data_IF_565821113645
#
_entry.id   IF_565821113645
#
_cell.length_a   1.000
_cell.length_b   1.000
_cell.length_c   1.000
_cell.angle_alpha   90.00
_cell.angle_beta   90.00
_cell.angle_gamma   90.00
#
_symmetry.space_group_name_H-M   'P 1'
#
loop_
_entity.id
_entity.type
_entity.pdbx_description
1 polymer ?
#
# COMPACT_ATOMS: atom_id res chain seq x y z
N UNK A 1 29.69 3.07 9.10
CA UNK A 1 28.40 2.85 8.39
C UNK A 1 29.01 1.77 7.26
N UNK A 2 27.97 0.71 6.89
CA UNK A 2 27.86 -0.91 6.22
C UNK A 2 27.47 0.29 4.96
N UNK A 3 28.22 0.37 3.37
CA UNK A 3 27.91 1.14 2.67
C UNK A 3 26.20 0.71 2.20
N UNK A 4 25.59 -0.44 2.75
CA UNK A 4 23.77 -0.75 2.51
C UNK A 4 23.76 0.18 3.85
N UNK A 5 23.63 0.57 5.07
CA UNK A 5 22.99 1.51 5.54
C UNK A 5 22.34 2.64 5.01
N UNK A 6 23.06 3.07 4.83
CA UNK A 6 22.12 4.22 3.42
C UNK A 6 21.37 4.34 2.40
N UNK A 7 21.51 3.00 1.91
CA UNK A 7 21.02 1.88 0.85
C UNK A 7 19.03 1.92 1.71
N UNK A 8 19.32 0.60 3.08
CA UNK A 8 18.04 0.79 3.21
C UNK A 8 17.69 1.85 3.95
N UNK A 9 17.90 2.82 4.46
CA UNK A 9 17.78 4.35 5.20
C UNK A 9 16.55 4.69 3.72
N UNK A 10 17.51 5.19 2.80
CA UNK A 10 16.76 5.56 1.71
C UNK A 10 15.77 5.01 0.84
N UNK A 11 15.59 3.44 0.84
CA UNK A 11 14.60 2.69 0.57
C UNK A 11 13.37 3.24 1.25
N UNK A 12 13.80 2.74 3.34
CA UNK A 12 12.63 2.52 3.78
C UNK A 12 12.32 3.96 4.17
N UNK A 13 12.75 5.28 3.65
CA UNK A 13 12.52 6.68 3.43
C UNK A 13 11.54 6.59 2.39
N UNK A 14 11.86 5.99 1.29
CA UNK A 14 10.81 6.19 0.16
C UNK A 14 9.96 5.42 -0.02
N UNK A 15 9.89 4.30 1.02
CA UNK A 15 8.43 3.44 1.22
C UNK A 15 7.11 4.72 2.06
N UNK A 16 7.59 5.43 3.27
CA UNK A 16 6.90 5.75 4.19
C UNK A 16 6.43 7.16 3.65
N UNK A 17 7.36 8.36 2.96
CA UNK A 17 6.68 9.33 2.38
C UNK A 17 7.76 9.39 1.04
N UNK A 18 9.03 8.94 1.37
CA UNK A 18 9.90 9.70 0.16
C UNK A 18 10.30 11.37 -0.02
N UNK A 19 9.64 11.82 -1.26
CA UNK A 19 9.86 13.25 -1.99
C UNK A 19 8.36 13.32 -2.15
N UNK A 20 7.11 12.68 -1.64
CA UNK A 20 5.71 12.89 -2.39
C UNK A 20 5.44 14.31 -1.62
N UNK A 21 4.42 14.88 -2.92
CA UNK A 21 4.12 15.89 -2.91
C UNK A 21 2.97 16.39 -1.40
N UNK A 22 2.93 14.80 -0.92
CA UNK A 22 1.54 14.49 -0.16
C UNK A 22 1.81 13.45 0.27
N UNK A 23 2.03 13.20 1.73
CA UNK A 23 1.93 11.48 2.22
C UNK A 23 1.24 10.86 1.92
N UNK A 24 0.55 9.83 2.00
CA UNK A 24 -0.60 9.00 2.05
C UNK A 24 -1.01 9.08 2.80
N UNK A 25 -1.17 9.10 4.47
CA UNK A 25 -1.92 9.65 5.51
C UNK A 25 -2.03 10.96 5.67
N UNK A 26 -1.09 11.98 5.24
CA UNK A 26 -1.86 13.28 5.08
C UNK A 26 -3.14 13.37 3.76
N UNK A 27 -3.27 12.57 2.78
CA UNK A 27 -3.69 12.16 1.86
C UNK A 27 -5.84 12.09 2.28
N UNK A 28 -5.57 10.45 3.42
CA UNK A 28 -6.65 10.06 3.74
C UNK A 28 -6.94 10.54 5.22
N UNK A 29 -6.02 11.78 5.84
CA UNK A 29 -6.57 12.08 7.55
C UNK A 29 -7.90 12.60 7.63
N UNK A 30 -8.44 13.72 6.59
CA UNK A 30 -9.38 14.02 6.63
C UNK A 30 -10.32 13.79 5.40
N UNK A 31 -10.37 13.10 4.63
CA UNK A 31 -10.67 12.37 3.93
C UNK A 31 -12.28 12.51 4.39
N UNK A 32 -13.00 13.25 3.76
CA UNK A 32 -14.84 13.26 4.28
C UNK A 32 -15.55 12.09 3.62
N UNK A 33 -16.00 11.47 4.64
CA UNK A 33 -16.60 10.71 4.80
C UNK A 33 -18.04 10.33 3.41
N UNK A 34 -18.50 11.76 3.51
CA UNK A 34 -19.30 11.24 2.34
C UNK A 34 -19.38 11.27 1.17
N UNK A 35 -17.68 11.55 0.31
CA UNK A 35 -17.35 10.80 -0.55
C UNK A 35 -16.29 9.62 -0.78
N UNK A 36 -16.07 9.22 0.26
CA UNK A 36 -15.77 7.46 0.27
C UNK A 36 -16.25 6.49 -0.89
N UNK A 37 -16.94 7.04 -1.12
CA UNK A 37 -18.00 6.12 -2.17
C UNK A 37 -18.53 7.07 -3.96
N UNK A 38 -17.90 8.02 -3.65
CA UNK A 38 -18.29 8.95 -5.10
C UNK A 38 -17.28 8.89 -6.04
N UNK A 39 -17.97 8.91 -6.93
CA UNK A 39 -16.77 7.89 -8.13
C UNK A 39 -17.03 9.85 -9.24
N UNK A 40 -15.45 9.46 -9.06
CA UNK A 40 -15.34 11.15 -9.94
C UNK A 40 -15.70 11.00 -11.64
N UNK A 41 -15.84 11.99 -12.14
CA UNK A 41 -16.42 11.96 -13.80
C UNK A 41 -14.93 10.73 -14.65
N UNK A 42 -16.06 10.47 -15.26
CA UNK A 42 -14.44 9.70 -16.28
C UNK A 42 -13.62 8.60 -15.83
N UNK A 43 -13.93 8.41 -14.33
CA UNK A 43 -13.30 6.74 -13.81
C UNK A 43 -14.31 5.68 -13.12
N UNK A 44 -14.08 4.45 -13.18
CA UNK A 44 -15.12 3.57 -12.88
C UNK A 44 -15.06 3.03 -11.55
N UNK A 45 -14.00 3.83 -10.66
CA UNK A 45 -13.96 3.36 -9.26
C UNK A 45 -14.00 4.49 -8.45
N UNK A 46 -14.10 4.27 -7.14
CA UNK A 46 -14.85 5.60 -6.23
C UNK A 46 -13.32 5.52 -5.21
N UNK A 47 -13.50 6.67 -4.68
CA UNK A 47 -11.93 7.16 -3.77
C UNK A 47 -11.64 5.36 -2.86
N UNK A 48 -12.59 5.09 -2.39
CA UNK A 48 -12.43 3.61 -1.66
C UNK A 48 -12.23 2.89 -2.12
N UNK A 49 -12.30 2.65 -3.66
CA UNK A 49 -12.06 1.67 -4.83
C UNK A 49 -10.26 1.90 -4.93
N UNK A 50 -10.42 3.06 -5.21
CA UNK A 50 -8.50 3.65 -5.12
C UNK A 50 -7.52 3.31 -4.09
N UNK A 51 -8.19 3.26 -2.35
CA UNK A 51 -7.51 3.07 -1.79
C UNK A 51 -7.06 1.77 -1.34
N UNK A 52 -8.08 0.66 -1.63
CA UNK A 52 -8.38 -0.50 -1.60
C UNK A 52 -7.39 -1.17 -2.95
N UNK A 53 -7.50 -0.87 -3.59
CA UNK A 53 -6.54 -1.29 -4.82
C UNK A 53 -4.87 -0.51 -4.21
N UNK A 54 -4.38 0.34 -3.95
CA UNK A 54 -3.50 0.58 -2.90
C UNK A 54 -2.65 -0.70 -2.05
N UNK A 55 -4.12 -0.53 -0.90
CA UNK A 55 -3.74 -2.12 -0.20
C UNK A 55 -3.86 -2.95 -0.66
N UNK A 56 -4.50 -3.71 -1.37
CA UNK A 56 -3.96 -4.94 -2.35
C UNK A 56 -3.18 -4.93 -2.91
N UNK A 57 -2.20 -4.32 -4.08
CA UNK A 57 -0.64 -4.15 -4.55
C UNK A 57 0.13 -4.40 -3.71
N UNK A 58 -0.15 -3.27 -2.58
CA UNK A 58 1.00 -3.48 -1.36
C UNK A 58 1.21 -4.84 -0.46
N UNK A 59 -0.07 -5.40 -0.08
CA UNK A 59 -0.57 -6.67 0.13
C UNK A 59 0.21 -7.76 -0.71
N UNK A 60 0.11 -7.78 -1.59
CA UNK A 60 0.42 -8.80 -3.14
C UNK A 60 1.86 -9.20 -3.11
N UNK A 61 2.49 -7.60 -2.92
CA UNK A 61 3.89 -7.18 -2.91
C UNK A 61 5.07 -8.08 -1.46
N UNK A 62 4.43 -7.61 -0.68
CA UNK A 62 4.67 -8.20 0.48
C UNK A 62 4.48 -9.96 0.76
N UNK A 63 3.56 -10.28 0.22
CA UNK A 63 2.84 -11.55 -0.09
C UNK A 63 4.56 -12.13 -1.14
N UNK A 64 4.37 -11.80 -2.17
CA UNK A 64 5.60 -12.06 -2.99
C UNK A 64 6.52 -12.08 -2.40
N UNK A 65 7.27 -11.09 -1.60
CA UNK A 65 8.37 -11.39 -0.60
C UNK A 65 8.69 -11.85 0.74
N UNK A 66 7.42 -12.73 1.26
CA UNK A 66 7.28 -13.44 2.16
C UNK A 66 6.72 -15.00 2.06
N UNK A 67 6.28 -15.02 1.02
CA UNK A 67 5.61 -16.10 0.82
C UNK A 67 5.94 -17.04 -0.12
N UNK A 68 6.95 -17.95 0.32
CA UNK A 68 7.74 -19.52 -0.59
C UNK A 68 6.36 -20.14 -1.63
N UNK A 69 5.65 -20.18 -1.15
CA UNK A 69 4.47 -20.61 -2.03
C UNK A 69 3.73 -19.67 -2.51
N UNK A 70 4.42 -18.38 -3.06
CA UNK A 70 3.51 -17.64 -3.78
C UNK A 70 3.24 -18.06 -5.09
N UNK A 71 1.97 -17.11 -4.85
CA UNK A 71 1.30 -17.74 -6.60
C UNK A 71 0.56 -16.02 -7.19
N UNK A 72 1.23 -15.50 -8.06
CA UNK A 72 0.85 -14.35 -8.79
C UNK A 72 -0.72 -14.24 -9.40
N UNK A 73 -1.19 -12.89 -8.36
CA UNK A 73 -2.69 -12.92 -8.89
C UNK A 73 -3.00 -12.24 -10.22
N UNK A 74 -4.21 -12.96 -10.54
CA UNK A 74 -4.48 -12.22 -12.57
C UNK A 74 -4.36 -10.30 -11.91
N UNK A 75 -3.67 -9.91 -13.00
CA UNK A 75 -3.25 -8.31 -13.06
C UNK A 75 -4.37 -8.10 -13.92
N UNK A 76 -5.21 -6.91 -14.23
CA UNK A 76 -5.21 -6.25 -13.35
C UNK A 76 -6.93 -6.66 -12.26
N UNK A 77 -6.98 -7.71 -12.83
CA UNK A 77 -8.71 -8.05 -12.00
C UNK A 77 -8.74 -8.40 -10.78
N UNK A 78 -7.34 -8.80 -10.04
CA UNK A 78 -7.75 -9.09 -8.59
C UNK A 78 -7.09 -8.19 -7.64
N UNK A 79 -7.09 -7.15 -8.09
CA UNK A 79 -6.01 -5.55 -8.00
C UNK A 79 -7.50 -4.44 -7.64
N UNK A 80 -8.72 -4.72 -7.52
CA UNK A 80 -9.62 -3.93 -7.36
C UNK A 80 -10.78 -4.96 -6.76
N UNK A 81 -11.62 -3.51 -5.83
CA UNK A 81 -12.26 -4.33 -5.34
C UNK A 81 -13.53 -4.13 -6.62
N UNK A 82 -14.90 -4.84 -6.31
CA UNK A 82 -16.11 -5.34 -6.82
C UNK A 82 -16.55 -3.35 -7.57
N UNK A 83 -17.05 -3.12 -8.94
CA UNK A 83 -17.21 -2.13 -8.84
C UNK A 83 -18.88 -1.80 -8.34
N UNK A 84 -19.31 -2.78 -7.78
CA UNK A 84 -20.89 -2.26 -6.95
C UNK A 84 -20.70 -1.80 -5.97
N UNK A 85 -19.36 -2.17 -5.40
CA UNK A 85 -19.29 -1.44 -3.35
C UNK A 85 -19.40 -0.72 -3.05
N UNK A 86 -20.16 -0.36 -1.92
CA UNK A 86 -20.35 0.85 -1.33
C UNK A 86 -19.83 0.48 0.10
N UNK A 87 -19.09 1.30 0.53
CA UNK A 87 -18.39 0.67 2.53
C UNK A 87 -18.55 1.68 3.36
N UNK A 88 -18.68 1.47 4.55
CA UNK A 88 -19.09 1.99 5.78
C UNK A 88 -17.06 3.04 5.66
N UNK A 89 -17.37 4.19 6.64
CA UNK A 89 -15.87 4.95 6.76
C UNK A 89 -15.35 3.73 8.05
N UNK A 90 -15.85 2.65 8.64
CA UNK A 90 -14.42 1.49 9.42
C UNK A 90 -14.25 1.42 8.61
N UNK A 91 -14.91 0.56 7.36
CA UNK A 91 -14.40 -0.20 5.92
C UNK A 91 -12.61 0.24 5.47
N UNK A 92 -12.95 1.69 5.27
CA UNK A 92 -12.16 2.71 4.68
C UNK A 92 -11.00 2.80 5.58
N UNK A 93 -11.25 2.74 6.70
CA UNK A 93 -10.18 2.92 7.75
C UNK A 93 -9.57 1.92 8.04
N UNK A 94 -10.04 0.71 7.57
CA UNK A 94 -9.77 -0.81 7.73
C UNK A 94 -8.58 -0.93 6.07
N UNK A 95 -9.40 0.16 5.25
CA UNK A 95 -8.10 -0.60 4.24
C UNK A 95 -6.57 0.98 4.13
N UNK A 96 -6.86 2.07 5.01
CA UNK A 96 -6.40 2.77 5.57
C UNK A 96 -4.90 2.30 6.18
N UNK A 97 -5.45 1.44 7.39
CA UNK A 97 -4.44 0.79 8.53
C UNK A 97 -3.88 -0.50 7.81
N UNK A 98 -4.58 -1.26 6.75
CA UNK A 98 -4.33 -2.47 6.13
C UNK A 98 -2.94 -1.98 5.22
N UNK A 99 -3.30 -0.66 4.64
CA UNK A 99 -2.34 -0.46 3.98
C UNK A 99 -0.98 -0.20 4.54
N UNK A 100 -1.14 0.57 5.72
CA UNK A 100 0.16 1.42 6.51
C UNK A 100 0.79 -0.31 7.07
N UNK A 101 0.30 -0.81 7.58
CA UNK A 101 0.60 -2.18 8.18
C UNK A 101 1.64 -2.78 7.45
N UNK A 102 0.93 -3.04 6.45
CA UNK A 102 1.85 -4.09 4.87
C UNK A 102 3.30 -2.68 4.38
N UNK A 103 2.54 -1.43 4.67
CA UNK A 103 3.88 -0.67 4.12
C UNK A 103 4.76 -0.74 5.08
N UNK A 104 4.59 -0.59 6.52
CA UNK A 104 5.66 -1.05 7.84
C UNK A 104 6.25 -2.28 7.75
N UNK A 105 5.51 -3.19 7.48
CA UNK A 105 6.21 -4.86 7.31
C UNK A 105 6.72 -5.08 6.42
N UNK A 106 7.11 -3.92 4.70
CA UNK A 106 7.92 -3.85 4.08
C UNK A 106 9.14 -2.62 4.45
N UNK A 107 8.95 -1.87 5.04
CA UNK A 107 10.36 -0.78 5.45
C UNK A 107 10.80 -1.78 6.79
N UNK A 108 10.68 -2.25 7.66
CA UNK A 108 11.10 -3.64 9.16
C UNK A 108 12.02 -4.07 8.16
N UNK A 109 11.48 -5.18 7.08
CA UNK A 109 12.29 -6.37 6.39
C UNK A 109 13.50 -5.76 5.73
N UNK A 110 13.33 -4.08 5.28
CA UNK A 110 14.53 -3.30 4.65
C UNK A 110 15.58 -2.98 5.70
N UNK A 111 14.59 -2.54 6.91
CA UNK A 111 16.16 -1.92 8.04
C UNK A 111 16.52 -3.48 8.75
N UNK A 112 16.05 -4.67 8.57
CA UNK A 112 16.34 -5.52 9.38
C UNK A 112 17.63 -5.78 8.62
N UNK A 113 18.83 -5.82 9.14
CA UNK A 113 20.31 -5.97 9.35
C UNK A 113 20.28 -7.74 8.79
N UNK A 114 19.70 -8.29 8.97
CA UNK A 114 20.11 -10.08 8.61
C UNK A 114 19.29 -10.25 7.30
N UNK A 115 18.40 -9.42 6.73
CA UNK A 115 18.21 -9.61 5.61
C UNK A 115 19.36 -9.12 4.04
N UNK A 116 19.61 -10.35 3.52
CA UNK A 116 20.24 -9.05 2.59
C UNK A 116 19.77 -8.73 0.99
N UNK A 117 19.47 -7.33 0.91
CA UNK A 117 18.52 -6.48 -0.13
C UNK A 117 19.49 -6.99 -1.26
N UNK A 118 20.12 -7.70 -1.40
CA UNK A 118 20.95 -7.93 -3.21
C UNK A 118 20.99 -9.25 -3.01
N UNK A 119 20.40 -10.11 -2.62
CA UNK A 119 20.24 -11.81 -2.71
C UNK A 119 19.09 -11.53 -3.71
N UNK A 120 19.77 -12.78 -4.88
CA UNK A 120 18.42 -12.55 -6.09
C UNK A 120 17.06 -13.55 -5.73
#
# INVERSE_FOLDING_TARGET
MNPNDAVRQQLAWNLRAGNAHLSFEDAVAEFPEAHINTRPANVDYSFWSLVEHLRLTQADILRYVTDPAYTEPEWPRDYWPAQDVEVTQAEWDASVAGFLADREALAAMIEDEGNDLLMP
#
